data_IF_418242604352
#
_entry.id   IF_418242604352
#
_cell.length_a   1.000
_cell.length_b   1.000
_cell.length_c   1.000
_cell.angle_alpha   90.00
_cell.angle_beta   90.00
_cell.angle_gamma   90.00
#
_symmetry.space_group_name_H-M   'P 1'
#
loop_
_entity.id
_entity.type
_entity.pdbx_description
1 polymer ?
#
# COMPACT_ATOMS: atom_id res chain seq x y z
N UNK A 1 -35.93 10.49 -42.45
CA UNK A 1 -36.05 10.43 -40.85
C UNK A 1 -34.56 10.31 -40.10
N UNK A 2 -34.31 11.41 -39.91
CA UNK A 2 -33.28 11.54 -39.15
C UNK A 2 -33.09 11.81 -37.72
N UNK A 3 -32.64 10.69 -36.85
CA UNK A 3 -32.88 10.27 -35.69
C UNK A 3 -31.94 11.03 -34.80
N UNK A 4 -32.86 12.45 -33.91
CA UNK A 4 -32.07 12.94 -32.47
C UNK A 4 -31.84 12.22 -31.56
N UNK A 5 -29.98 12.00 -32.03
CA UNK A 5 -29.65 11.50 -30.88
C UNK A 5 -28.95 12.54 -29.68
N UNK A 6 -30.22 12.30 -28.86
CA UNK A 6 -30.03 13.48 -27.60
C UNK A 6 -28.55 13.52 -26.93
N UNK A 7 -27.68 14.11 -27.06
CA UNK A 7 -26.05 14.37 -26.42
C UNK A 7 -26.21 14.29 -25.10
N UNK A 8 -25.96 12.84 -24.41
CA UNK A 8 -25.52 13.05 -23.23
C UNK A 8 -24.26 14.18 -22.24
N UNK A 9 -24.87 14.82 -21.80
CA UNK A 9 -24.11 15.34 -21.19
C UNK A 9 -22.90 14.76 -20.39
N UNK A 10 -22.13 14.53 -21.36
CA UNK A 10 -20.51 13.40 -20.05
C UNK A 10 -19.79 14.75 -19.46
N UNK A 11 -20.53 14.94 -17.76
CA UNK A 11 -19.79 15.40 -16.81
C UNK A 11 -18.05 15.45 -17.74
N UNK A 12 -17.81 17.01 -17.47
CA UNK A 12 -16.17 16.36 -17.76
C UNK A 12 -15.56 15.93 -16.57
N UNK A 13 -14.11 15.23 -16.74
CA UNK A 13 -13.71 14.11 -16.16
C UNK A 13 -13.06 14.07 -14.84
N UNK A 14 -13.18 15.58 -14.64
CA UNK A 14 -12.56 16.04 -12.91
C UNK A 14 -13.74 15.78 -12.20
N UNK A 15 -15.36 15.92 -12.36
CA UNK A 15 -15.97 16.09 -11.50
C UNK A 15 -16.77 14.74 -11.21
N UNK A 16 -16.43 14.01 -11.95
CA UNK A 16 -16.52 12.08 -12.03
C UNK A 16 -15.59 11.83 -11.05
N UNK A 17 -14.61 12.76 -11.05
CA UNK A 17 -13.34 11.72 -10.11
C UNK A 17 -13.76 12.03 -8.55
N UNK A 18 -14.07 12.92 -8.23
CA UNK A 18 -14.48 13.39 -7.13
C UNK A 18 -15.73 12.53 -6.78
N UNK A 19 -16.45 12.42 -6.97
CA UNK A 19 -17.94 11.71 -6.71
C UNK A 19 -17.47 10.00 -6.81
N UNK A 20 -16.61 9.62 -7.80
CA UNK A 20 -15.92 8.30 -7.83
C UNK A 20 -15.03 8.02 -6.36
N UNK A 21 -14.51 9.13 -6.11
CA UNK A 21 -13.25 8.78 -5.33
C UNK A 21 -14.03 8.39 -3.95
N UNK A 22 -15.42 8.53 -3.35
CA UNK A 22 -16.09 8.06 -2.06
C UNK A 22 -15.87 6.39 -1.95
N UNK A 23 -16.36 6.49 -3.44
CA UNK A 23 -16.57 4.97 -3.54
C UNK A 23 -15.83 3.77 -3.67
N UNK A 24 -14.51 4.35 -4.14
CA UNK A 24 -13.11 3.83 -4.54
C UNK A 24 -12.40 3.58 -2.64
N UNK A 25 -12.51 4.40 -2.29
CA UNK A 25 -11.82 4.91 -0.92
C UNK A 25 -12.56 3.49 0.16
N UNK A 26 -13.95 3.94 0.22
CA UNK A 26 -14.85 2.76 0.68
C UNK A 26 -14.42 0.94 0.43
N UNK A 27 -14.25 0.88 -0.84
CA UNK A 27 -13.75 -0.53 -1.01
C UNK A 27 -12.51 -0.66 -0.75
N UNK A 28 -12.10 0.16 -1.06
CA UNK A 28 -10.22 -0.28 -0.80
C UNK A 28 -10.06 -0.52 0.99
N UNK A 29 -11.02 0.11 1.72
CA UNK A 29 -10.71 0.07 3.00
C UNK A 29 -11.31 -1.80 3.48
N UNK A 30 -12.19 -2.39 2.96
CA UNK A 30 -12.80 -3.58 2.69
C UNK A 30 -11.73 -4.40 2.28
N UNK A 31 -11.52 -4.19 1.25
CA UNK A 31 -10.30 -4.76 0.01
C UNK A 31 -9.07 -4.28 -0.27
N UNK A 32 -8.51 -3.94 0.21
CA UNK A 32 -7.16 -3.03 -0.01
C UNK A 32 -6.32 -3.77 -1.51
N UNK A 33 -6.29 -5.16 -1.11
CA UNK A 33 -5.79 -6.07 -2.36
C UNK A 33 -6.39 -6.00 -3.67
N UNK A 34 -7.44 -5.34 -4.03
CA UNK A 34 -8.34 -5.77 -5.23
C UNK A 34 -8.02 -4.62 -6.25
N UNK A 35 -8.00 -5.81 -7.30
CA UNK A 35 -7.12 -5.29 -8.89
C UNK A 35 -7.92 -3.88 -9.23
N UNK A 36 -7.44 -2.93 -9.98
CA UNK A 36 -7.81 -2.05 -10.53
C UNK A 36 -8.87 -2.47 -11.64
N UNK A 37 -9.02 -3.31 -12.46
CA UNK A 37 -9.93 -3.64 -13.13
C UNK A 37 -11.30 -4.03 -12.39
N UNK A 38 -10.74 -4.66 -11.26
CA UNK A 38 -12.09 -5.04 -10.35
C UNK A 38 -13.12 -4.36 -9.72
N UNK A 39 -12.40 -3.08 -9.60
CA UNK A 39 -12.61 -1.81 -8.81
C UNK A 39 -13.28 -1.20 -9.75
N UNK A 40 -12.89 -1.04 -11.34
CA UNK A 40 -13.48 -0.10 -12.32
C UNK A 40 -14.79 -1.24 -12.31
N UNK A 41 -15.32 -2.58 -12.83
CA UNK A 41 -16.31 -3.26 -12.75
C UNK A 41 -17.31 -2.93 -11.86
N UNK A 42 -16.46 -2.67 -10.15
CA UNK A 42 -17.30 -2.52 -8.82
C UNK A 42 -18.34 -1.07 -9.11
N UNK A 43 -17.18 -0.24 -9.47
CA UNK A 43 -17.90 1.48 -9.24
C UNK A 43 -18.46 1.93 -10.57
N UNK A 44 -18.76 1.14 -11.84
CA UNK A 44 -19.23 1.35 -12.82
C UNK A 44 -18.11 2.42 -14.05
N UNK A 45 -16.84 2.24 -13.25
CA UNK A 45 -16.33 3.78 -13.67
C UNK A 45 -14.90 3.01 -14.73
N UNK A 46 -14.60 4.13 -15.52
CA UNK A 46 -13.91 3.65 -16.58
C UNK A 46 -12.04 3.67 -15.29
N UNK A 47 -11.29 2.41 -16.39
CA UNK A 47 -10.53 2.21 -15.50
C UNK A 47 -9.25 3.99 -14.90
N UNK A 48 -9.26 4.42 -16.19
CA UNK A 48 -8.59 5.86 -16.10
C UNK A 48 -9.60 6.68 -14.93
N UNK A 49 -10.35 6.81 -14.50
CA UNK A 49 -11.24 6.91 -13.88
C UNK A 49 -10.76 6.40 -12.23
N UNK A 50 -10.72 5.39 -12.47
CA UNK A 50 -10.33 4.78 -11.00
C UNK A 50 -8.66 5.09 -10.82
N UNK A 51 -7.83 5.28 -11.53
CA UNK A 51 -6.72 5.60 -11.38
C UNK A 51 -6.18 6.85 -11.00
N UNK A 52 -7.49 7.67 -11.37
CA UNK A 52 -7.29 9.30 -10.81
C UNK A 52 -7.63 9.41 -9.43
N UNK A 53 -8.76 8.60 -9.32
CA UNK A 53 -9.63 8.57 -7.88
C UNK A 53 -8.18 7.75 -7.05
N UNK A 54 -7.52 6.83 -7.07
CA UNK A 54 -6.55 6.10 -6.35
C UNK A 54 -5.28 7.50 -6.01
N UNK A 55 -4.74 8.18 -7.30
CA UNK A 55 -3.81 8.90 -7.18
C UNK A 55 -4.41 10.47 -5.99
N UNK A 56 -5.97 10.73 -6.00
CA UNK A 56 -6.25 11.68 -5.61
C UNK A 56 -6.53 11.14 -3.84
N UNK A 57 -6.97 10.15 -3.70
CA UNK A 57 -6.36 9.76 -2.20
C UNK A 57 -4.94 9.24 -1.60
N UNK A 58 -4.31 9.01 -2.78
CA UNK A 58 -2.68 8.54 -2.32
C UNK A 58 -2.84 7.53 -1.90
N UNK A 59 -3.38 6.31 -2.63
CA UNK A 59 -3.32 5.09 -2.70
C UNK A 59 -2.15 4.42 -3.75
N UNK A 60 -1.19 4.09 -3.01
CA UNK A 60 -0.23 3.77 -3.28
C UNK A 60 0.17 2.40 -3.55
N UNK A 61 0.18 1.81 -4.54
CA UNK A 61 0.63 -0.25 -4.90
C UNK A 61 1.67 -0.25 -3.94
N UNK A 62 1.67 -1.34 -2.99
CA UNK A 62 2.64 -2.12 -2.13
C UNK A 62 3.23 -2.97 -2.78
N UNK A 63 4.58 -2.86 -3.23
CA UNK A 63 5.23 -4.00 -3.29
C UNK A 63 5.26 -5.34 -2.57
N UNK A 64 5.13 -6.57 -3.04
CA UNK A 64 4.66 -7.47 -2.32
C UNK A 64 6.34 -7.70 -2.17
N UNK A 65 6.58 -8.00 -0.78
CA UNK A 65 8.04 -8.89 -0.79
C UNK A 65 7.84 -9.95 0.27
N UNK A 66 8.70 -11.17 -0.68
CA UNK A 66 8.87 -12.37 0.15
C UNK A 66 9.86 -12.36 1.32
N UNK A 67 9.69 -12.53 2.80
CA UNK A 67 10.18 -12.29 3.60
C UNK A 67 10.04 -13.64 4.54
N UNK A 68 11.05 -14.10 5.55
CA UNK A 68 10.79 -15.54 6.34
C UNK A 68 9.27 -15.07 7.44
N UNK A 69 8.79 -16.00 7.12
CA UNK A 69 7.41 -16.29 7.62
C UNK A 69 7.86 -15.81 9.23
N UNK A 70 7.63 -15.33 10.12
CA UNK A 70 7.71 -14.53 11.71
C UNK A 70 6.81 -16.21 12.50
N UNK A 71 7.39 -16.83 13.44
CA UNK A 71 6.58 -17.64 14.05
C UNK A 71 5.32 -16.89 15.44
N UNK A 72 5.14 -17.44 16.28
CA UNK A 72 4.24 -16.61 17.23
C UNK A 72 5.33 -16.05 18.67
N UNK A 73 6.10 -17.20 18.63
CA UNK A 73 7.33 -16.68 19.52
C UNK A 73 8.50 -15.70 19.17
N UNK A 74 8.66 -15.66 17.83
CA UNK A 74 9.47 -14.61 17.18
C UNK A 74 9.43 -13.57 17.12
N UNK A 75 8.10 -13.03 17.62
CA UNK A 75 8.01 -11.52 17.48
C UNK A 75 8.42 -11.41 19.50
N UNK A 76 8.03 -12.13 20.58
CA UNK A 76 8.52 -11.35 21.42
C UNK A 76 10.29 -11.56 21.67
N UNK A 77 10.91 -12.33 21.04
CA UNK A 77 12.76 -12.44 20.85
C UNK A 77 13.02 -11.61 20.39
N UNK A 78 12.47 -11.13 19.09
CA UNK A 78 12.60 -9.72 18.05
C UNK A 78 12.63 -8.79 19.05
N UNK A 79 11.29 -8.61 19.67
CA UNK A 79 11.13 -7.30 20.55
C UNK A 79 11.99 -6.80 21.33
N UNK A 80 11.97 -7.86 22.37
CA UNK A 80 13.24 -8.00 23.72
C UNK A 80 14.67 -7.78 23.52
N UNK A 81 14.59 -8.37 22.17
CA UNK A 81 16.37 -7.96 21.57
C UNK A 81 16.60 -6.81 21.40
N UNK A 82 15.14 -6.17 20.04
CA UNK A 82 15.26 -4.76 20.26
C UNK A 82 15.20 -3.53 21.21
N UNK A 83 14.91 -3.72 22.25
CA UNK A 83 14.52 -3.50 23.75
C UNK A 83 16.34 -3.40 24.36
N UNK A 84 16.73 -4.23 24.43
CA UNK A 84 17.92 -4.59 25.39
C UNK A 84 18.75 -3.93 24.55
N UNK A 85 18.91 -3.74 23.14
CA UNK A 85 20.33 -3.27 22.17
C UNK A 85 19.66 -1.75 22.28
N UNK A 86 18.69 -1.08 22.23
CA UNK A 86 18.08 0.42 22.70
C UNK A 86 18.75 0.59 24.18
N UNK A 87 18.72 -0.07 24.96
CA UNK A 87 18.91 -0.06 26.39
C UNK A 87 20.55 0.09 26.59
N UNK A 88 21.24 -0.58 25.50
CA UNK A 88 22.64 -0.90 25.45
C UNK A 88 23.41 0.23 25.15
N UNK A 89 22.46 0.85 23.83
CA UNK A 89 23.20 1.75 23.12
C UNK A 89 23.04 3.06 23.99
N UNK A 90 22.07 3.38 25.01
CA UNK A 90 21.73 4.62 25.49
C UNK A 90 22.67 4.66 27.05
N UNK A 91 23.27 3.46 27.17
CA UNK A 91 24.42 3.35 28.36
C UNK A 91 25.80 3.38 27.95
N UNK A 92 25.52 3.02 27.16
CA UNK A 92 27.44 3.26 26.72
C UNK A 92 27.20 4.26 24.86
N UNK A 93 27.87 5.16 24.93
CA UNK A 93 28.05 5.93 23.59
C UNK A 93 28.81 5.36 23.31
N UNK A 94 30.06 4.60 23.29
CA UNK A 94 30.82 3.49 22.52
C UNK A 94 30.01 2.15 21.85
N UNK A 95 28.97 2.11 22.68
CA UNK A 95 28.64 0.30 22.60
C UNK A 95 28.84 0.36 20.66
N UNK A 96 27.91 0.98 19.75
CA UNK A 96 28.00 0.83 18.60
C UNK A 96 29.48 0.52 18.15
N UNK A 97 30.42 1.36 18.59
CA UNK A 97 31.55 1.49 17.97
C UNK A 97 32.52 0.33 18.24
N UNK A 98 31.81 -0.73 19.54
CA UNK A 98 32.90 -1.94 19.67
C UNK A 98 31.88 -2.95 19.14
N UNK A 99 30.67 -2.94 18.31
CA UNK A 99 30.10 -3.87 17.97
C UNK A 99 30.65 -4.33 16.52
N UNK A 100 30.74 -5.59 16.32
CA UNK A 100 30.98 -5.83 15.56
C UNK A 100 29.57 -7.31 14.80
N UNK A 101 29.53 -7.61 13.81
CA UNK A 101 29.11 -8.04 12.94
C UNK A 101 29.55 -9.38 11.86
N UNK A 102 29.27 -10.56 12.22
CA UNK A 102 29.89 -11.46 10.56
C UNK A 102 28.58 -12.08 10.20
N UNK A 103 28.62 -12.64 8.93
CA UNK A 103 27.73 -13.34 8.69
C UNK A 103 28.35 -14.61 7.36
N UNK A 104 27.72 -15.66 7.01
CA UNK A 104 28.63 -16.62 6.73
C UNK A 104 27.35 -16.75 5.58
N UNK A 105 28.22 -16.01 4.26
CA UNK A 105 27.60 -16.29 2.78
C UNK A 105 27.85 -17.25 1.91
N UNK A 106 27.24 -18.31 1.16
CA UNK A 106 27.41 -18.90 0.41
C UNK A 106 27.21 -18.79 -0.84
N UNK A 107 28.79 -18.77 -1.40
CA UNK A 107 29.20 -18.37 -2.64
C UNK A 107 29.24 -19.85 -3.69
N UNK A 108 28.11 -19.66 -5.21
CA UNK A 108 28.55 -20.33 -6.29
C UNK A 108 29.30 -20.28 -7.64
#
# INVERSE_FOLDING_TARGET
>A
MTGNVKKLLIKRGFAKVDEVKGEVAAILKSEPKISIRRLSAMTGSSIFTVWRALKAIKFHPYCMLTIQKLETCDYKKCRKFCMEELENIEQDSNYLMNLMFSDEAHFH
#
